data_IF_331488074848
#
_entry.id   IF_331488074848
#
_cell.length_a   1.000
_cell.length_b   1.000
_cell.length_c   1.000
_cell.angle_alpha   90.00
_cell.angle_beta   90.00
_cell.angle_gamma   90.00
#
_symmetry.space_group_name_H-M   'P 1'
#
loop_
_entity.id
_entity.type
_entity.pdbx_description
1 polymer ?
#
# COMPACT_ATOMS: atom_id res chain seq x y z
N UNK A 1 7.60 -27.70 -3.25
CA UNK A 1 7.83 -27.70 -4.75
C UNK A 1 8.51 -26.30 -5.09
N UNK A 2 9.44 -26.96 -6.01
CA UNK A 2 10.39 -25.42 -6.47
C UNK A 2 9.02 -24.55 -7.18
N UNK A 3 9.47 -23.14 -6.80
CA UNK A 3 8.69 -21.92 -7.37
C UNK A 3 9.27 -22.11 -9.04
N UNK A 4 7.93 -22.00 -9.50
CA UNK A 4 8.08 -22.37 -11.23
C UNK A 4 8.20 -20.52 -11.46
N UNK A 5 8.92 -20.54 -11.85
CA UNK A 5 8.75 -19.48 -12.42
C UNK A 5 8.37 -19.23 -13.49
N UNK A 6 7.17 -18.11 -14.04
CA UNK A 6 6.54 -18.31 -15.44
C UNK A 6 7.27 -18.27 -16.53
N UNK A 7 7.02 -19.06 -17.36
CA UNK A 7 7.83 -19.28 -18.65
C UNK A 7 7.91 -18.49 -19.79
N UNK A 8 7.08 -17.09 -19.48
CA UNK A 8 7.64 -15.61 -20.69
C UNK A 8 8.25 -14.19 -19.72
N UNK A 9 9.30 -13.83 -20.33
CA UNK A 9 9.38 -12.90 -20.08
C UNK A 9 8.83 -11.77 -18.58
N UNK A 10 9.29 -11.35 -17.65
CA UNK A 10 8.29 -10.26 -17.23
C UNK A 10 8.24 -8.90 -17.67
N UNK A 11 7.04 -8.51 -18.29
CA UNK A 11 6.44 -7.12 -19.29
C UNK A 11 5.60 -6.75 -17.91
N UNK A 12 6.39 -5.40 -17.78
CA UNK A 12 5.88 -3.91 -17.11
C UNK A 12 4.26 -3.76 -17.08
N UNK A 13 4.06 -4.37 -18.24
CA UNK A 13 2.42 -3.84 -18.29
C UNK A 13 1.89 -4.92 -18.60
N UNK A 14 2.00 -5.82 -18.64
CA UNK A 14 1.17 -7.09 -19.38
C UNK A 14 -0.46 -7.71 -18.36
N UNK A 15 -1.18 -7.14 -18.95
CA UNK A 15 -2.29 -7.29 -18.04
C UNK A 15 -2.36 -8.45 -17.16
N UNK A 16 -1.91 -9.84 -17.55
CA UNK A 16 -1.99 -10.49 -17.22
C UNK A 16 -1.12 -10.98 -16.03
N UNK A 17 0.32 -10.37 -15.70
CA UNK A 17 1.14 -10.06 -14.54
C UNK A 17 0.98 -8.99 -13.91
N UNK A 18 0.31 -7.82 -14.19
CA UNK A 18 -0.27 -6.89 -13.40
C UNK A 18 -0.22 -6.61 -11.99
N UNK A 19 -0.61 -7.79 -11.67
CA UNK A 19 -0.93 -7.90 -10.15
C UNK A 19 -0.63 -8.86 -9.64
N UNK A 20 0.23 -9.69 -10.37
CA UNK A 20 0.64 -11.03 -9.91
C UNK A 20 1.43 -11.17 -8.31
N UNK A 21 2.39 -10.37 -8.20
CA UNK A 21 2.89 -9.97 -7.32
C UNK A 21 1.73 -9.54 -5.78
N UNK A 22 0.78 -8.61 -5.91
CA UNK A 22 -0.12 -8.39 -4.95
C UNK A 22 -0.98 -9.90 -4.80
N UNK A 23 -1.41 -10.52 -5.40
CA UNK A 23 -1.86 -11.34 -5.21
C UNK A 23 -1.49 -12.49 -4.69
N UNK A 24 -0.18 -13.02 -4.89
CA UNK A 24 0.87 -13.91 -4.77
C UNK A 24 1.09 -13.70 -2.84
N UNK A 25 1.70 -12.24 -2.80
CA UNK A 25 1.29 -11.81 -1.03
C UNK A 25 0.13 -11.76 -0.30
N UNK A 26 -0.91 -11.59 -1.28
CA UNK A 26 -2.36 -11.87 -0.52
C UNK A 26 -2.50 -13.39 -0.10
N UNK A 27 -2.28 -14.47 -0.91
CA UNK A 27 -2.80 -15.65 -1.22
C UNK A 27 -1.97 -16.53 -1.10
N UNK A 28 -0.78 -16.78 -0.83
CA UNK A 28 0.62 -17.48 -0.78
C UNK A 28 1.40 -16.97 0.42
N UNK A 29 1.48 -15.43 0.38
CA UNK A 29 2.95 -15.65 1.54
C UNK A 29 1.86 -15.44 2.56
N UNK A 30 0.95 -14.49 2.64
CA UNK A 30 0.53 -14.50 4.47
C UNK A 30 -0.20 -15.43 4.75
N UNK A 31 -0.64 -16.40 4.04
CA UNK A 31 -1.23 -18.02 4.46
C UNK A 31 -0.45 -18.36 5.24
N UNK A 32 0.95 -18.19 4.12
CA UNK A 32 1.99 -19.35 4.67
C UNK A 32 2.89 -18.90 5.80
N UNK A 33 3.24 -17.53 6.12
CA UNK A 33 3.69 -17.03 7.34
C UNK A 33 2.36 -17.25 8.31
N UNK A 34 1.58 -17.10 8.45
CA UNK A 34 -0.12 -17.13 9.56
C UNK A 34 0.33 -18.54 9.90
N UNK A 35 0.43 -19.67 8.87
CA UNK A 35 0.44 -21.18 9.15
C UNK A 35 1.63 -21.59 9.61
N UNK A 36 3.41 -21.00 9.53
CA UNK A 36 4.15 -21.54 9.82
C UNK A 36 5.09 -20.64 11.61
N UNK A 37 4.83 -19.55 11.28
CA UNK A 37 5.20 -19.30 12.67
C UNK A 37 4.04 -17.92 13.82
N UNK A 38 4.18 -17.92 14.85
CA UNK A 38 3.33 -17.10 15.51
C UNK A 38 2.59 -15.54 15.38
N UNK A 39 1.99 -15.61 14.67
CA UNK A 39 1.52 -14.35 14.22
C UNK A 39 0.09 -14.13 14.78
N UNK A 40 -0.80 -12.79 14.95
CA UNK A 40 -1.75 -12.83 15.30
C UNK A 40 -2.96 -12.84 13.62
N UNK A 41 -3.32 -13.75 13.25
CA UNK A 41 -3.77 -13.66 11.68
C UNK A 41 -4.94 -12.83 11.17
N UNK A 42 -5.12 -11.97 12.01
CA UNK A 42 -6.06 -10.91 11.95
C UNK A 42 -6.02 -9.81 11.62
N UNK A 43 -6.70 -8.73 10.93
CA UNK A 43 -6.92 -7.99 9.86
C UNK A 43 -6.04 -6.69 11.20
N UNK A 44 -6.65 -6.66 11.80
CA UNK A 44 -6.60 -5.52 13.39
C UNK A 44 -5.16 -5.57 13.85
N UNK A 45 -4.40 -6.70 13.24
CA UNK A 45 -2.85 -6.62 13.96
C UNK A 45 -1.97 -7.12 12.60
N UNK A 46 -2.45 -6.77 11.34
CA UNK A 46 -1.78 -6.49 10.18
C UNK A 46 -1.92 -5.06 9.74
N UNK A 47 -0.68 -4.65 9.34
CA UNK A 47 -0.17 -3.58 8.52
C UNK A 47 0.57 -3.98 6.84
N UNK A 48 0.03 -2.93 6.37
CA UNK A 48 0.81 -2.92 4.71
C UNK A 48 1.37 -1.46 4.55
N UNK A 49 2.76 -1.50 4.23
CA UNK A 49 3.44 -0.44 4.01
C UNK A 49 3.92 -0.61 2.38
N UNK A 50 4.75 0.27 2.06
CA UNK A 50 6.19 -0.02 0.83
C UNK A 50 6.18 1.84 0.60
N UNK A 51 7.05 1.43 -0.08
CA UNK A 51 7.57 2.91 -0.91
C UNK A 51 7.86 2.69 -2.33
N UNK A 52 7.47 4.13 -2.64
CA UNK A 52 8.00 3.85 -4.53
C UNK A 52 6.91 3.03 -5.24
N UNK A 53 7.54 1.96 -5.82
CA UNK A 53 6.55 1.01 -6.61
C UNK A 53 5.79 0.22 -5.50
N UNK A 54 6.49 -0.05 -4.37
CA UNK A 54 6.25 -0.76 -2.86
C UNK A 54 4.82 0.02 -2.67
N UNK A 55 4.79 1.40 -2.61
CA UNK A 55 3.55 2.24 -1.92
C UNK A 55 2.77 2.09 -3.03
N UNK A 56 2.61 1.69 -4.54
CA UNK A 56 1.66 1.53 -5.15
C UNK A 56 1.29 0.31 -5.63
N UNK A 57 1.90 -1.09 -4.72
CA UNK A 57 1.88 -1.80 -4.49
C UNK A 57 0.66 -2.43 -3.03
N UNK A 58 1.16 -1.35 -1.75
CA UNK A 58 0.71 -0.82 -1.27
C UNK A 58 -1.06 -0.49 -1.45
N UNK A 59 -1.09 0.33 -2.36
CA UNK A 59 -2.63 0.91 -2.37
C UNK A 59 -3.92 -0.18 -3.29
N UNK A 60 -2.29 -0.69 -3.93
CA UNK A 60 -3.19 -2.12 -4.71
C UNK A 60 -3.75 -3.25 -3.53
N UNK A 61 -2.84 -3.74 -2.61
CA UNK A 61 -3.47 -4.98 -2.56
C UNK A 61 -3.94 -4.62 -1.41
N UNK A 62 -4.42 -3.44 -0.85
CA UNK A 62 -5.20 -3.05 0.33
C UNK A 62 -6.46 -2.91 -0.45
N UNK A 63 -6.78 -2.35 -1.33
CA UNK A 63 -8.32 -2.04 -2.19
C UNK A 63 -8.70 -3.25 -2.78
N UNK A 64 -7.58 -4.76 -3.10
CA UNK A 64 -7.76 -5.33 -3.97
C UNK A 64 -8.16 -6.78 -2.89
N UNK A 65 -7.41 -6.50 -0.88
CA UNK A 65 -7.89 -7.48 -0.68
C UNK A 65 -8.24 -6.47 1.18
N UNK A 66 -9.25 -5.84 1.04
CA UNK A 66 -9.17 -4.71 1.97
C UNK A 66 -9.01 -5.59 3.18
N UNK A 67 -9.73 -6.49 3.54
CA UNK A 67 -9.73 -7.51 4.62
C UNK A 67 -8.55 -8.16 5.68
N UNK A 68 -7.75 -7.80 4.80
CA UNK A 68 -6.31 -8.19 5.86
C UNK A 68 -5.78 -6.72 6.21
N UNK A 69 -6.02 -5.67 5.67
CA UNK A 69 -5.30 -4.76 6.60
C UNK A 69 -6.14 -3.57 7.32
N UNK A 70 -5.75 -3.06 8.44
CA UNK A 70 -6.16 -2.40 9.82
C UNK A 70 -5.24 -1.08 9.29
N UNK A 71 -3.80 -1.09 9.25
CA UNK A 71 -3.21 0.19 8.57
C UNK A 71 -2.30 -0.17 7.30
N UNK A 72 -2.54 0.96 6.76
CA UNK A 72 -2.29 1.11 5.41
C UNK A 72 -1.30 2.60 5.09
N UNK A 73 0.09 2.12 4.69
CA UNK A 73 0.98 3.06 4.54
C UNK A 73 1.72 3.55 3.26
N UNK A 74 1.05 3.81 2.39
CA UNK A 74 1.69 4.49 0.79
C UNK A 74 2.80 5.78 0.90
N UNK A 75 3.93 4.68 0.78
CA UNK A 75 5.26 6.05 0.44
C UNK A 75 6.12 6.18 -0.68
N UNK A 76 6.04 7.91 -0.55
CA UNK A 76 6.38 8.14 -2.19
C UNK A 76 6.23 7.37 -2.87
N UNK A 77 4.67 7.53 -3.07
CA UNK A 77 3.64 7.06 -4.42
C UNK A 77 2.43 8.07 -4.58
N UNK A 78 2.40 7.75 -5.53
CA UNK A 78 1.10 8.97 -6.21
C UNK A 78 0.30 8.12 -6.32
N UNK A 79 -1.23 8.08 -7.18
CA UNK A 79 -2.15 8.04 -7.75
C UNK A 79 -3.10 8.46 -9.07
N UNK A 80 -3.65 8.08 -9.78
CA UNK A 80 -4.36 8.56 -10.83
C UNK A 80 -5.90 8.65 -10.43
N UNK A 81 -6.72 9.83 -10.56
CA UNK A 81 -7.85 9.42 -10.56
C UNK A 81 -8.72 8.82 -11.62
N UNK A 82 -8.66 7.67 -11.52
CA UNK A 82 -9.35 6.64 -12.27
C UNK A 82 -10.59 6.05 -11.53
N UNK A 83 -11.68 5.48 -12.33
CA UNK A 83 -12.61 4.80 -11.96
C UNK A 83 -12.17 3.60 -11.34
N UNK A 84 -11.05 3.02 -11.93
CA UNK A 84 -10.73 1.59 -11.10
C UNK A 84 -9.41 1.77 -10.03
N UNK A 85 -9.26 2.87 -9.81
CA UNK A 85 -8.27 3.34 -8.36
C UNK A 85 -9.10 4.03 -7.18
N UNK A 86 -10.58 4.57 -7.90
CA UNK A 86 -11.57 5.63 -7.11
C UNK A 86 -12.32 3.80 -6.18
N UNK A 87 -12.39 2.82 -6.76
CA UNK A 87 -13.24 1.30 -7.20
C UNK A 87 -11.93 1.19 -5.54
N UNK A 88 -11.09 0.61 -5.61
CA UNK A 88 -10.14 0.37 -4.81
C UNK A 88 -10.00 0.83 -3.44
N UNK A 89 -10.23 2.05 -3.44
CA UNK A 89 -10.43 2.95 -2.15
C UNK A 89 -11.86 2.84 -1.31
N UNK A 90 -13.15 2.77 -2.48
CA UNK A 90 -14.49 2.35 -2.02
C UNK A 90 -14.28 1.15 -1.10
N UNK A 91 -13.55 0.32 -1.22
CA UNK A 91 -13.35 -1.90 -0.85
C UNK A 91 -12.73 -0.89 0.25
N UNK A 92 -11.48 0.21 0.64
CA UNK A 92 -11.00 -0.05 1.14
C UNK A 92 -11.71 0.75 2.24
N UNK A 93 -12.76 2.02 2.19
CA UNK A 93 -13.90 2.35 2.58
C UNK A 93 -14.74 1.38 3.33
N UNK A 94 -15.15 0.56 2.54
CA UNK A 94 -16.29 -0.35 2.76
C UNK A 94 -15.99 -1.45 4.34
N UNK A 95 -14.62 -1.72 4.03
CA UNK A 95 -14.09 -2.61 4.76
C UNK A 95 -13.57 -2.02 5.95
N UNK A 96 -13.64 -0.89 6.16
CA UNK A 96 -13.49 -0.21 7.29
C UNK A 96 -11.94 -0.45 7.39
N UNK A 97 -11.00 0.81 8.22
CA UNK A 97 -9.47 0.60 8.36
C UNK A 97 -9.08 1.40 9.72
N UNK A 98 -8.13 1.21 10.59
CA UNK A 98 -8.07 2.21 11.54
C UNK A 98 -6.96 3.24 11.11
N UNK A 99 -5.93 2.98 10.45
CA UNK A 99 -5.16 3.89 9.86
C UNK A 99 -4.92 4.07 8.05
N UNK A 100 -4.66 5.21 7.44
CA UNK A 100 -4.26 5.56 6.51
C UNK A 100 -3.43 6.21 7.00
N UNK A 101 -2.12 6.46 6.50
CA UNK A 101 -0.99 7.25 6.32
C UNK A 101 -0.01 7.55 5.40
N UNK A 102 -0.44 8.71 4.71
CA UNK A 102 0.47 8.48 3.29
C UNK A 102 1.38 9.31 3.73
N UNK A 103 2.75 9.44 3.14
CA UNK A 103 4.34 10.10 3.58
C UNK A 103 4.89 10.13 2.43
N UNK A 104 5.35 11.49 2.53
CA UNK A 104 6.15 12.00 0.81
C UNK A 104 6.98 13.00 1.30
N UNK A 105 8.09 13.16 0.21
CA UNK A 105 8.71 14.77 0.00
C UNK A 105 7.98 15.75 -0.99
N UNK A 106 8.16 17.03 -0.68
CA UNK A 106 7.68 18.21 -1.38
C UNK A 106 8.85 17.64 -2.44
N UNK A 107 9.84 17.60 -2.14
CA UNK A 107 10.49 17.93 -3.98
C UNK A 107 11.20 15.80 -4.34
N UNK A 108 9.71 15.29 -4.41
CA UNK A 108 9.94 14.23 -4.30
C UNK A 108 9.16 14.36 -5.65
N UNK A 109 9.71 13.57 -7.16
CA UNK A 109 8.90 13.28 -8.07
C UNK A 109 7.38 12.69 -7.89
N UNK A 110 7.32 11.75 -6.77
CA UNK A 110 6.09 11.46 -6.59
C UNK A 110 4.77 12.08 -6.20
N UNK A 111 5.49 13.76 -5.54
CA UNK A 111 4.65 14.02 -4.87
C UNK A 111 3.31 14.53 -6.07
N UNK A 112 3.39 15.37 -7.04
CA UNK A 112 2.22 15.64 -7.79
C UNK A 112 1.02 14.46 -7.58
N UNK A 113 1.32 13.39 -7.45
CA UNK A 113 0.47 11.65 -7.46
C UNK A 113 0.10 11.82 -6.04
N UNK A 114 0.88 12.12 -5.23
CA UNK A 114 0.89 12.23 -3.96
C UNK A 114 -0.16 12.86 -3.57
N UNK A 115 -0.74 14.06 -4.20
CA UNK A 115 -1.76 15.25 -3.85
C UNK A 115 -2.74 14.78 -4.37
N UNK A 116 -2.60 14.04 -5.81
CA UNK A 116 -4.07 13.41 -6.26
C UNK A 116 -4.53 12.02 -5.49
N UNK A 117 -3.92 11.18 -4.91
CA UNK A 117 -4.11 10.55 -3.69
C UNK A 117 -4.83 11.57 -2.39
N UNK A 118 -4.07 12.47 -1.86
CA UNK A 118 -4.97 13.10 -0.91
C UNK A 118 -6.32 13.38 -1.35
N UNK A 119 -6.65 13.98 -2.13
CA UNK A 119 -7.77 15.08 -2.96
C UNK A 119 -8.70 13.34 -3.18
N UNK A 120 -8.63 12.11 -3.78
CA UNK A 120 -9.25 11.17 -3.77
C UNK A 120 -9.72 11.13 -2.76
N UNK A 121 -8.98 10.73 -1.23
CA UNK A 121 -9.15 10.02 -0.55
C UNK A 121 -10.09 11.39 0.41
N UNK A 122 -10.03 12.62 -0.03
CA UNK A 122 -10.93 13.51 0.41
C UNK A 122 -12.09 13.37 0.12
N UNK A 123 -12.21 13.50 -1.36
CA UNK A 123 -13.37 13.00 -1.94
C UNK A 123 -14.27 12.08 -1.27
N UNK A 124 -13.52 10.52 -1.01
CA UNK A 124 -14.91 9.88 -0.40
C UNK A 124 -14.81 9.53 0.66
N UNK A 125 -14.39 11.28 1.54
CA UNK A 125 -14.47 11.33 2.90
C UNK A 125 -13.82 9.93 3.67
N UNK A 126 -12.68 9.08 3.62
CA UNK A 126 -11.65 9.05 3.97
C UNK A 126 -10.85 9.80 5.04
N UNK A 127 -10.93 9.29 6.08
CA UNK A 127 -9.78 9.77 7.43
C UNK A 127 -8.54 9.34 6.73
N UNK A 128 -7.46 10.42 7.22
CA UNK A 128 -6.55 9.88 6.57
C UNK A 128 -5.21 10.69 7.08
N UNK A 129 -3.60 10.56 7.24
CA UNK A 129 -2.88 11.52 7.25
C UNK A 129 -2.39 11.62 6.46
N UNK A 130 -1.96 12.98 5.83
CA UNK A 130 -0.85 13.30 4.93
C UNK A 130 0.16 13.62 5.48
N UNK A 131 1.23 12.96 5.20
CA UNK A 131 2.88 13.98 6.05
C UNK A 131 3.34 14.29 4.70
N UNK A 132 4.19 15.05 4.71
CA UNK A 132 4.94 15.79 3.97
C UNK A 132 6.07 16.28 4.42
N UNK A 133 7.16 16.24 3.91
CA UNK A 133 8.22 16.48 4.15
C UNK A 133 9.62 17.52 3.57
N UNK A 134 10.17 17.95 3.70
CA UNK A 134 11.27 18.50 2.97
C UNK A 134 11.53 16.95 2.23
N UNK A 135 12.58 17.60 1.12
CA UNK A 135 13.66 16.41 0.40
C UNK A 135 12.79 15.34 -0.72
N UNK A 136 13.55 14.99 -1.03
CA UNK A 136 13.41 14.07 -2.78
C UNK A 136 12.85 12.28 -1.94
N UNK A 137 12.85 11.64 -3.04
CA UNK A 137 12.35 10.32 -3.12
C UNK A 137 14.20 9.39 -2.27
N UNK A 138 14.14 9.61 -1.34
CA UNK A 138 15.61 9.31 -0.65
C UNK A 138 15.14 8.13 0.33
N UNK A 139 16.14 6.91 1.01
CA UNK A 139 15.99 6.58 1.83
C UNK A 139 15.86 6.93 3.15
N UNK A 140 16.80 8.51 3.61
CA UNK A 140 16.63 9.62 4.60
C UNK A 140 15.06 9.77 4.60
N UNK A 141 14.51 9.84 4.22
CA UNK A 141 12.58 10.44 3.85
C UNK A 141 12.01 8.95 4.50
N UNK A 142 12.02 7.90 3.93
CA UNK A 142 11.53 6.22 4.00
C UNK A 142 11.61 5.99 5.38
N UNK A 143 13.23 6.00 5.68
CA UNK A 143 13.58 5.46 7.46
C UNK A 143 12.64 6.57 8.32
N UNK A 144 12.16 7.84 7.89
CA UNK A 144 11.78 8.85 9.14
C UNK A 144 9.99 8.55 8.67
N UNK A 145 9.83 8.42 7.88
CA UNK A 145 8.14 7.62 7.69
C UNK A 145 7.85 7.32 8.14
N UNK A 146 8.75 5.83 8.18
CA UNK A 146 8.75 4.54 8.70
C UNK A 146 8.53 4.15 10.58
N UNK A 147 9.79 5.45 10.87
CA UNK A 147 9.56 5.27 12.37
C UNK A 147 8.34 6.32 12.69
N UNK A 148 7.68 6.88 12.00
CA UNK A 148 6.74 8.11 12.41
C UNK A 148 5.05 6.90 11.98
N UNK A 149 5.12 6.10 11.38
CA UNK A 149 4.23 5.35 11.19
C UNK A 149 4.30 4.12 11.95
N UNK A 150 5.41 3.38 12.47
CA UNK A 150 5.69 2.51 13.12
C UNK A 150 4.86 2.47 14.38
N UNK A 151 5.24 4.11 15.07
CA UNK A 151 4.94 4.24 16.65
C UNK A 151 3.54 4.12 16.33
N UNK A 152 2.43 4.38 15.56
CA UNK A 152 1.09 4.07 15.39
C UNK A 152 0.22 2.96 15.44
N UNK A 153 1.50 1.99 15.01
CA UNK A 153 0.58 0.61 15.17
C UNK A 153 -0.04 0.21 16.20
N UNK A 154 -1.12 -0.71 16.37
CA UNK A 154 -1.69 -1.40 16.87
C UNK A 154 -1.75 -0.90 18.38
N UNK A 155 -2.30 0.33 18.02
CA UNK A 155 -2.62 1.26 19.42
C UNK A 155 -4.56 1.12 19.49
#
# INVERSE_FOLDING_TARGET
KPLQLPEKPFVWNDPATRNSYIHSVAKDVIPYIDSHFRTLPDKAHRAVAGLSMGGGHTFALSGNYPELFDYICPLSCGSQDTPENNALLANIKKAGYKLYWVGCGDADFAYPGTKVLDEMLKKQGMEHTMFISGGGHTWSNWRYYLNNFATLLFK
#
